data_IF_008631619994
#
_entry.id   IF_008631619994
#
_cell.length_a   1.000
_cell.length_b   1.000
_cell.length_c   1.000
_cell.angle_alpha   90.00
_cell.angle_beta   90.00
_cell.angle_gamma   90.00
#
_symmetry.space_group_name_H-M   'P 1'
#
loop_
_entity.id
_entity.type
_entity.pdbx_description
1 polymer ?
#
# COMPACT_ATOMS: atom_id res chain seq x y z
N UNK A 1 26.13 -5.48 -23.10
CA UNK A 1 25.33 -5.29 -21.64
C UNK A 1 26.66 -4.97 -20.40
N UNK A 2 27.28 -3.96 -20.22
CA UNK A 2 28.30 -3.56 -19.39
C UNK A 2 28.34 -3.93 -17.73
N UNK A 3 29.24 -4.47 -17.33
CA UNK A 3 29.06 -5.05 -16.23
C UNK A 3 29.27 -3.44 -15.14
N UNK A 4 28.96 -3.55 -14.48
CA UNK A 4 28.96 -2.55 -13.46
C UNK A 4 30.01 -3.03 -12.03
N UNK A 5 30.47 -2.56 -11.60
CA UNK A 5 31.79 -2.42 -10.74
C UNK A 5 31.20 -2.59 -9.52
N UNK A 6 31.25 -3.82 -8.49
CA UNK A 6 31.11 -3.86 -7.21
C UNK A 6 32.19 -3.74 -6.39
N UNK A 7 32.40 -2.94 -5.29
CA UNK A 7 33.28 -3.06 -4.61
C UNK A 7 32.93 -3.56 -3.11
N UNK A 8 33.35 -4.95 -2.68
CA UNK A 8 33.31 -5.42 -1.48
C UNK A 8 34.30 -5.43 -0.53
N UNK A 9 33.69 -4.26 0.83
CA UNK A 9 35.08 -4.48 2.12
C UNK A 9 34.60 -5.79 3.09
N UNK A 10 36.03 -6.48 3.41
CA UNK A 10 35.70 -7.24 4.19
C UNK A 10 36.77 -7.71 5.81
N UNK A 11 36.45 -7.58 6.77
CA UNK A 11 36.38 -6.86 8.17
C UNK A 11 38.16 -8.09 8.01
N UNK A 12 38.39 -9.10 7.68
CA UNK A 12 39.00 -9.96 7.85
C UNK A 12 39.50 -10.51 6.36
N UNK A 13 40.31 -11.78 6.45
CA UNK A 13 40.68 -12.11 5.30
C UNK A 13 39.26 -12.79 4.59
N UNK A 14 39.42 -11.87 3.11
CA UNK A 14 38.61 -11.86 2.21
C UNK A 14 38.42 -13.63 1.24
N UNK A 15 39.74 -13.95 0.87
CA UNK A 15 39.68 -15.05 0.45
C UNK A 15 39.37 -16.14 1.15
N UNK A 16 39.65 -16.38 2.26
CA UNK A 16 38.96 -17.24 3.36
C UNK A 16 37.78 -17.41 3.34
N UNK A 17 37.42 -16.56 3.46
CA UNK A 17 35.66 -16.76 3.55
C UNK A 17 34.90 -16.51 1.87
N UNK A 18 35.73 -16.08 0.71
CA UNK A 18 34.85 -16.50 -0.67
C UNK A 18 35.36 -17.99 -0.66
N UNK A 19 36.53 -18.39 -0.34
CA UNK A 19 36.76 -19.85 -0.32
C UNK A 19 35.56 -20.99 -0.12
N UNK A 20 34.89 -20.31 1.33
CA UNK A 20 34.18 -20.54 2.26
C UNK A 20 32.72 -20.88 1.13
N UNK A 21 32.08 -19.44 0.88
CA UNK A 21 31.03 -19.74 0.68
C UNK A 21 31.10 -20.34 -0.62
N UNK A 22 31.85 -20.10 -1.43
CA UNK A 22 32.36 -21.49 -2.69
C UNK A 22 32.12 -22.92 -2.16
N UNK A 23 32.74 -23.70 -0.98
CA UNK A 23 32.27 -24.93 -0.47
C UNK A 23 30.94 -24.84 -0.12
N UNK A 24 30.08 -23.85 0.47
CA UNK A 24 29.02 -23.92 0.93
C UNK A 24 28.05 -24.03 -0.20
N UNK A 25 28.56 -23.17 -1.31
CA UNK A 25 27.39 -23.47 -2.79
C UNK A 25 27.58 -24.69 -3.29
N UNK A 26 28.87 -25.27 -2.89
CA UNK A 26 28.65 -27.10 -3.24
C UNK A 26 27.96 -28.13 -3.19
N UNK A 27 27.80 -27.90 -1.16
CA UNK A 27 27.23 -28.42 -0.31
C UNK A 27 25.44 -28.07 -0.59
N UNK A 28 25.17 -26.81 -1.10
CA UNK A 28 23.95 -26.58 -1.77
C UNK A 28 23.08 -27.63 -2.94
N UNK A 29 24.24 -28.49 -3.54
CA UNK A 29 23.75 -28.87 -4.66
C UNK A 29 23.18 -30.30 -4.03
N UNK A 30 23.40 -30.86 -2.78
CA UNK A 30 22.65 -31.41 -1.99
C UNK A 30 21.62 -31.31 -1.01
N UNK A 31 21.07 -29.71 -1.49
CA UNK A 31 19.72 -29.51 -0.79
C UNK A 31 18.77 -30.79 -1.94
N UNK A 32 18.13 -31.52 -0.72
CA UNK A 32 16.59 -31.99 -1.42
C UNK A 32 16.19 -30.66 -1.96
N UNK A 33 15.67 -30.56 -3.04
CA UNK A 33 14.63 -29.71 -4.28
C UNK A 33 13.94 -29.44 -2.64
N UNK A 34 13.92 -27.79 -2.73
CA UNK A 34 12.80 -27.57 -1.70
C UNK A 34 11.96 -27.63 -2.01
N UNK A 35 10.69 -28.91 -1.85
CA UNK A 35 9.80 -29.29 -2.01
C UNK A 35 8.73 -28.07 -2.76
N UNK A 36 8.69 -27.78 -3.93
CA UNK A 36 7.57 -26.96 -4.21
C UNK A 36 6.26 -27.17 -3.90
N UNK A 37 6.10 -27.64 -2.38
CA UNK A 37 4.94 -27.34 -1.84
C UNK A 37 4.06 -26.25 -2.07
N UNK A 38 2.90 -25.88 -2.11
CA UNK A 38 2.19 -24.52 -2.03
C UNK A 38 2.42 -23.69 -1.04
N UNK A 39 3.17 -22.91 -0.88
CA UNK A 39 3.77 -21.73 -0.09
C UNK A 39 2.95 -22.13 1.38
N UNK A 40 3.71 -23.12 2.55
CA UNK A 40 3.11 -23.97 3.39
C UNK A 40 2.64 -22.64 4.41
N UNK A 41 1.38 -22.44 4.62
CA UNK A 41 0.98 -21.55 5.66
C UNK A 41 1.06 -22.36 6.70
N UNK A 42 1.76 -21.61 7.51
CA UNK A 42 2.03 -21.92 8.98
C UNK A 42 0.39 -21.68 10.11
N UNK A 43 0.37 -22.23 11.19
CA UNK A 43 -1.41 -22.23 11.46
C UNK A 43 -0.98 -20.72 12.50
N UNK A 44 -2.09 -19.78 12.53
CA UNK A 44 -1.80 -18.85 13.66
C UNK A 44 -1.22 -19.04 14.66
N UNK A 45 0.32 -18.74 15.83
CA UNK A 45 0.47 -19.14 16.97
C UNK A 45 -0.29 -18.80 17.96
N UNK A 46 -0.42 -19.45 19.20
CA UNK A 46 -0.97 -19.00 20.45
C UNK A 46 -1.21 -17.50 20.56
N UNK A 47 -1.96 -17.18 20.43
CA UNK A 47 -1.54 -15.48 20.47
C UNK A 47 -2.75 -15.36 22.03
N UNK A 48 -2.65 -14.23 23.28
CA UNK A 48 -3.53 -13.94 24.21
C UNK A 48 -4.37 -13.49 23.86
N UNK A 49 -4.93 -12.86 22.28
CA UNK A 49 -5.92 -12.24 21.73
C UNK A 49 -6.95 -13.17 21.37
N UNK A 50 -8.21 -13.37 21.19
CA UNK A 50 -8.85 -14.57 20.34
C UNK A 50 -9.02 -14.16 18.93
N UNK A 51 -9.01 -15.13 18.39
CA UNK A 51 -9.36 -14.65 16.85
C UNK A 51 -10.67 -13.88 16.53
N UNK A 52 -10.56 -13.28 15.84
CA UNK A 52 -11.96 -12.65 15.55
C UNK A 52 -11.46 -12.32 13.86
N UNK A 53 -12.68 -13.17 13.11
CA UNK A 53 -12.50 -13.07 11.25
C UNK A 53 -12.71 -11.15 11.03
N UNK A 54 -12.38 -10.84 9.71
CA UNK A 54 -12.31 -9.84 9.08
C UNK A 54 -14.00 -9.50 9.07
N UNK A 55 -14.23 -8.22 9.40
CA UNK A 55 -15.72 -7.86 9.30
C UNK A 55 -16.03 -7.01 7.86
N UNK A 56 -14.98 -6.57 7.34
CA UNK A 56 -15.61 -5.72 6.15
C UNK A 56 -14.65 -6.28 4.85
N UNK A 57 -14.76 -5.82 3.83
CA UNK A 57 -14.48 -6.37 2.12
C UNK A 57 -12.82 -5.65 2.61
N UNK A 58 -12.85 -4.56 2.96
CA UNK A 58 -11.29 -3.96 3.38
C UNK A 58 -10.22 -4.22 4.26
N UNK A 59 -10.80 -5.17 5.57
CA UNK A 59 -10.56 -6.11 6.55
C UNK A 59 -10.12 -7.33 5.48
N UNK A 60 -10.92 -7.98 5.15
CA UNK A 60 -10.62 -8.94 4.30
C UNK A 60 -9.15 -9.15 3.44
N UNK A 61 -9.59 -8.20 2.80
CA UNK A 61 -8.49 -7.51 1.34
C UNK A 61 -6.96 -7.45 2.42
N UNK A 62 -7.09 -7.02 3.18
CA UNK A 62 -6.04 -6.89 4.30
C UNK A 62 -5.23 -8.08 4.76
N UNK A 63 -6.10 -8.77 4.82
CA UNK A 63 -5.77 -10.17 5.77
C UNK A 63 -5.08 -11.12 4.93
N UNK A 64 -5.74 -11.22 3.70
CA UNK A 64 -5.49 -11.79 2.77
C UNK A 64 -3.81 -11.74 2.27
N UNK A 65 -3.62 -10.22 1.90
CA UNK A 65 -2.18 -9.73 1.86
C UNK A 65 -1.45 -10.28 2.98
N UNK A 66 -1.80 -10.05 4.43
CA UNK A 66 -1.06 -10.52 5.48
C UNK A 66 -0.67 -12.38 5.00
N UNK A 67 -1.86 -13.01 5.37
CA UNK A 67 -1.22 -14.05 4.90
C UNK A 67 -0.60 -14.70 3.98
N UNK A 68 -0.36 -14.14 2.51
CA UNK A 68 0.36 -14.01 1.41
C UNK A 68 1.99 -13.38 1.96
N UNK A 69 1.90 -12.42 2.61
CA UNK A 69 2.90 -12.10 2.97
C UNK A 69 3.95 -12.85 4.00
N UNK A 70 3.06 -13.26 5.47
CA UNK A 70 3.92 -13.83 6.55
C UNK A 70 3.98 -15.80 6.26
N UNK A 71 2.49 -16.20 5.04
CA UNK A 71 2.42 -17.46 5.01
C UNK A 71 1.94 -18.30 6.50
N UNK A 72 0.87 -17.09 6.85
CA UNK A 72 0.07 -17.77 7.77
C UNK A 72 -1.36 -18.06 7.37
N UNK A 73 -2.06 -19.27 7.86
CA UNK A 73 -3.35 -19.82 7.50
C UNK A 73 -4.91 -18.62 7.64
N UNK A 74 -4.46 -17.91 9.11
CA UNK A 74 -5.53 -17.56 9.76
C UNK A 74 -5.43 -16.24 10.39
N UNK A 75 -5.76 -14.56 10.11
CA UNK A 75 -5.08 -13.53 10.47
C UNK A 75 -6.42 -13.05 10.79
N UNK A 76 -6.10 -12.65 12.37
CA UNK A 76 -7.61 -11.73 13.42
C UNK A 76 -7.30 -10.43 12.64
N UNK A 77 -8.32 -10.07 13.13
CA UNK A 77 -8.37 -8.61 12.84
C UNK A 77 -7.65 -7.17 14.02
N UNK A 78 -7.69 -7.92 14.96
CA UNK A 78 -6.73 -7.48 16.46
C UNK A 78 -5.38 -8.18 16.44
N UNK A 79 -4.67 -9.02 15.31
CA UNK A 79 -3.70 -10.11 15.47
C UNK A 79 -2.67 -8.45 15.16
N UNK A 80 -1.48 -8.86 16.39
CA UNK A 80 -0.42 -8.23 16.14
C UNK A 80 0.39 -8.60 14.83
N UNK A 81 0.80 -7.94 13.64
CA UNK A 81 1.77 -8.31 12.54
C UNK A 81 2.56 -9.05 12.95
N UNK A 82 3.57 -8.24 14.03
CA UNK A 82 4.80 -8.82 14.55
C UNK A 82 4.64 -9.70 15.65
N UNK A 83 3.71 -10.02 16.13
CA UNK A 83 3.24 -11.44 16.30
C UNK A 83 3.26 -12.66 16.40
N UNK A 84 2.36 -12.47 14.35
CA UNK A 84 2.42 -13.73 13.08
C UNK A 84 3.83 -13.64 12.46
N UNK A 85 4.60 -13.03 13.10
CA UNK A 85 6.27 -13.43 12.84
C UNK A 85 6.57 -12.45 11.69
N UNK A 86 5.62 -11.25 11.94
CA UNK A 86 6.00 -10.04 11.14
C UNK A 86 7.62 -9.52 11.02
N UNK A 87 8.62 -8.91 10.34
CA UNK A 87 9.93 -8.04 10.25
C UNK A 87 9.48 -6.92 9.60
N UNK A 88 10.84 -6.37 9.49
CA UNK A 88 10.39 -5.07 8.73
C UNK A 88 10.64 -5.25 7.07
N UNK A 89 11.27 -6.10 6.87
CA UNK A 89 11.29 -6.18 5.13
C UNK A 89 9.93 -6.62 4.72
N UNK A 90 9.34 -7.84 5.64
CA UNK A 90 7.96 -8.29 5.41
C UNK A 90 7.24 -6.96 5.62
N UNK A 91 7.19 -5.84 6.27
CA UNK A 91 6.63 -4.71 6.96
C UNK A 91 6.59 -3.80 5.32
N UNK A 92 7.34 -3.67 4.98
CA UNK A 92 8.00 -2.59 4.11
C UNK A 92 7.20 -3.45 2.58
N UNK A 93 7.48 -4.81 2.36
CA UNK A 93 6.75 -5.19 1.11
C UNK A 93 5.08 -5.26 1.48
N UNK A 94 4.29 -5.60 2.36
CA UNK A 94 2.99 -5.20 2.65
C UNK A 94 2.68 -3.99 2.57
N UNK A 95 3.38 -2.81 3.58
CA UNK A 95 2.95 -1.65 2.92
C UNK A 95 2.78 -1.28 1.75
N UNK A 96 4.04 -1.50 0.57
CA UNK A 96 3.84 -1.34 -0.33
C UNK A 96 2.56 -2.02 -1.64
N UNK A 97 2.44 -3.87 -1.04
CA UNK A 97 1.46 -3.78 -1.55
C UNK A 97 -0.53 -3.24 -1.71
N UNK A 98 -0.35 -2.68 0.03
CA UNK A 98 -1.53 -2.06 0.54
C UNK A 98 -1.25 -0.87 -0.23
N UNK A 99 -0.40 -0.24 -0.10
CA UNK A 99 -0.80 1.68 -1.47
C UNK A 99 -0.94 0.98 -2.52
N UNK A 100 -0.54 -0.27 -3.01
CA UNK A 100 -0.95 -0.34 -4.91
C UNK A 100 -2.53 -1.01 -5.05
N UNK A 101 -2.45 -1.76 -4.07
CA UNK A 101 -4.06 -2.66 -4.03
C UNK A 101 -4.91 -1.55 -3.44
N UNK A 102 -5.00 -0.53 -2.45
CA UNK A 102 -6.13 0.75 -2.43
C UNK A 102 -6.08 1.96 -2.71
N UNK A 103 -4.66 2.34 -3.52
CA UNK A 103 -4.47 3.69 -4.43
C UNK A 103 -4.29 5.08 -3.24
N UNK A 104 -3.99 4.27 -1.61
CA UNK A 104 -4.19 4.83 -0.83
C UNK A 104 -2.51 5.38 -0.48
N UNK A 105 -2.24 6.57 0.59
CA UNK A 105 -1.19 7.05 1.21
C UNK A 105 -1.04 6.64 2.18
N UNK A 106 -0.46 5.79 2.13
CA UNK A 106 0.04 4.76 3.76
C UNK A 106 1.34 4.99 4.24
N UNK A 107 1.93 5.71 5.52
CA UNK A 107 2.74 6.41 6.00
C UNK A 107 3.19 4.71 6.51
N UNK A 108 4.87 4.48 6.28
CA UNK A 108 5.18 2.83 6.94
C UNK A 108 5.49 2.98 8.33
N UNK A 109 5.51 4.22 9.16
CA UNK A 109 4.93 4.51 10.50
C UNK A 109 4.09 3.99 11.21
N UNK A 110 3.03 3.82 9.74
CA UNK A 110 2.01 3.21 10.87
C UNK A 110 1.74 2.03 11.47
N UNK A 111 2.10 1.26 10.05
CA UNK A 111 2.31 -0.25 10.46
C UNK A 111 3.10 -0.53 11.94
N UNK A 112 3.58 0.63 12.70
CA UNK A 112 4.44 0.86 13.91
C UNK A 112 3.76 0.86 15.03
N UNK A 113 2.91 2.01 14.85
CA UNK A 113 1.67 2.69 15.67
C UNK A 113 0.47 1.84 15.91
N UNK A 114 0.16 1.19 14.73
CA UNK A 114 -1.65 0.17 14.62
C UNK A 114 -0.70 -1.18 14.04
N UNK A 115 -0.28 -2.07 14.53
CA UNK A 115 0.24 -3.40 13.97
C UNK A 115 -0.72 -4.39 13.82
N UNK A 116 -2.03 -3.68 13.79
CA UNK A 116 -3.17 -4.53 13.60
C UNK A 116 -3.94 -4.22 12.03
N UNK A 117 -4.95 -5.48 11.63
CA UNK A 117 -5.46 -5.10 10.57
C UNK A 117 -6.77 -4.13 10.44
N UNK A 118 -7.55 -4.29 11.58
CA UNK A 118 -8.53 -3.28 12.09
C UNK A 118 -7.91 -1.66 12.23
N UNK A 119 -6.54 -1.61 12.30
CA UNK A 119 -5.92 0.11 12.97
C UNK A 119 -5.59 0.12 11.38
N UNK A 120 -5.19 -0.55 10.28
CA UNK A 120 -4.77 -0.75 8.86
C UNK A 120 -6.08 -0.14 8.27
N UNK A 121 -7.13 -0.99 8.21
CA UNK A 121 -8.52 -0.75 7.78
C UNK A 121 -8.73 0.75 7.98
N UNK A 122 -9.06 1.24 9.13
CA UNK A 122 -9.93 2.34 9.30
C UNK A 122 -8.78 3.80 8.69
N UNK A 123 -7.54 3.42 8.42
CA UNK A 123 -6.92 4.69 7.87
C UNK A 123 -6.84 4.77 6.11
N UNK A 124 -7.37 3.76 5.64
CA UNK A 124 -7.77 3.34 4.14
C UNK A 124 -8.96 3.67 4.26
N UNK A 125 -10.05 3.40 5.04
CA UNK A 125 -11.74 4.22 4.94
C UNK A 125 -11.58 5.59 5.13
N UNK A 126 -10.76 5.89 6.10
CA UNK A 126 -10.26 7.43 6.31
C UNK A 126 -9.92 8.41 5.02
N UNK A 127 -8.91 8.04 3.90
CA UNK A 127 -8.19 8.41 2.99
C UNK A 127 -9.70 8.47 1.81
N UNK A 128 -10.32 7.39 1.75
CA UNK A 128 -11.29 7.64 0.86
C UNK A 128 -12.00 8.26 1.52
N UNK A 129 -12.67 8.45 2.81
CA UNK A 129 -13.60 9.59 3.04
C UNK A 129 -13.25 10.91 2.87
N UNK A 130 -12.26 11.31 2.81
CA UNK A 130 -11.60 12.47 2.52
C UNK A 130 -10.95 13.12 1.27
N UNK A 131 -10.99 11.92 0.23
CA UNK A 131 -11.00 12.19 -1.28
C UNK A 131 -12.55 12.46 -2.15
N UNK A 132 -13.40 11.67 -1.57
CA UNK A 132 -14.85 11.95 -1.59
C UNK A 132 -15.67 13.37 -1.69
N UNK A 133 -15.47 13.24 -0.38
CA UNK A 133 -15.56 15.15 0.14
C UNK A 133 -15.25 16.08 -0.37
N UNK A 134 -13.64 16.10 -1.09
CA UNK A 134 -13.00 17.14 -1.45
C UNK A 134 -13.75 17.18 -3.28
N UNK A 135 -14.04 16.16 -3.75
CA UNK A 135 -14.54 16.33 -5.48
C UNK A 135 -15.96 16.81 -5.15
N UNK A 136 -16.74 16.81 -4.04
CA UNK A 136 -18.33 17.10 -3.99
C UNK A 136 -18.04 18.49 -3.10
N UNK A 137 -16.77 19.19 -2.70
CA UNK A 137 -16.86 20.44 -2.53
C UNK A 137 -17.01 21.31 -3.92
N UNK A 138 -15.61 20.87 -4.58
CA UNK A 138 -15.33 21.57 -5.78
C UNK A 138 -16.62 21.92 -7.29
N UNK A 139 -17.24 20.84 -6.95
CA UNK A 139 -18.09 20.52 -8.07
C UNK A 139 -19.71 21.72 -7.96
N UNK A 140 -19.42 21.95 -6.22
CA UNK A 140 -20.54 23.34 -6.00
C UNK A 140 -20.02 24.69 -6.05
N UNK A 141 -18.65 24.92 -5.96
CA UNK A 141 -17.72 26.00 -6.47
C UNK A 141 -17.98 26.22 -7.57
N UNK A 142 -17.88 25.58 -8.87
CA UNK A 142 -17.96 25.96 -10.55
C UNK A 142 -19.29 26.10 -10.94
N UNK A 143 -20.20 25.42 -10.36
CA UNK A 143 -21.15 26.27 -10.31
C UNK A 143 -21.76 27.27 -10.52
N UNK A 144 -21.44 28.07 -9.19
CA UNK A 144 -21.38 29.04 -9.01
C UNK A 144 -20.97 30.49 -9.89
N UNK A 145 -19.61 29.56 -10.20
CA UNK A 145 -18.78 30.55 -11.36
C UNK A 145 -19.55 31.02 -12.85
N UNK A 146 -20.38 29.92 -13.05
CA UNK A 146 -20.79 29.91 -14.61
C UNK A 146 -21.44 31.38 -14.83
N UNK A 147 -22.32 31.11 -13.61
CA UNK A 147 -23.62 32.14 -13.95
C UNK A 147 -23.47 33.24 -13.60
N UNK A 148 -22.03 34.28 -12.89
CA UNK A 148 -21.84 35.23 -12.94
C UNK A 148 -21.36 35.80 -14.85
N UNK A 149 -21.00 34.82 -15.46
CA UNK A 149 -20.84 34.99 -17.00
C UNK A 149 -21.87 35.35 -17.90
N UNK A 150 -22.94 35.02 -17.73
CA UNK A 150 -23.93 34.86 -18.72
C UNK A 150 -25.10 35.99 -18.67
N UNK A 151 -24.91 36.80 -17.49
CA UNK A 151 -25.51 38.05 -17.35
C UNK A 151 -25.13 39.03 -17.97
N UNK A 152 -24.41 39.12 -18.62
CA UNK A 152 -23.24 40.41 -18.83
C UNK A 152 -23.45 40.38 -20.57
N UNK A 153 -24.21 39.27 -21.03
CA UNK A 153 -24.50 39.58 -22.46
C UNK A 153 -25.47 40.10 -23.14
N UNK A 154 -27.04 39.72 -22.13
CA UNK A 154 -28.48 40.62 -22.32
C UNK A 154 -28.17 41.96 -22.44
N UNK A 155 -27.39 42.89 -21.98
CA UNK A 155 -27.44 43.81 -21.62
C UNK A 155 -26.46 45.22 -22.65
N UNK A 156 -25.67 44.61 -24.11
CA UNK A 156 -25.22 45.42 -24.91
C UNK A 156 -26.13 45.12 -26.36
N UNK A 157 -27.41 44.86 -26.46
CA UNK A 157 -27.90 45.23 -27.81
C UNK A 157 -29.39 45.32 -27.54
N UNK A 158 -29.20 46.80 -27.38
CA UNK A 158 -30.31 47.63 -27.45
C UNK A 158 -30.24 48.82 -27.77
N UNK A 159 -29.07 49.43 -28.16
CA UNK A 159 -28.98 50.77 -29.04
C UNK A 159 -28.16 50.84 -30.11
N UNK A 160 -28.69 50.14 -31.57
CA UNK A 160 -28.26 50.36 -32.66
C UNK A 160 -29.45 50.41 -33.52
N UNK A 161 -30.26 51.07 -33.72
CA UNK A 161 -31.41 51.45 -34.29
C UNK A 161 -32.26 52.94 -34.52
N UNK A 162 -31.19 54.04 -34.63
CA UNK A 162 -31.74 55.48 -34.42
C UNK A 162 -31.08 56.45 -35.26
N UNK A 163 -30.00 56.20 -36.16
CA UNK A 163 -29.41 57.21 -36.99
C UNK A 163 -29.30 56.77 -38.35
N UNK A 164 -30.53 57.35 -39.17
CA UNK A 164 -30.82 57.05 -40.59
C UNK A 164 -32.10 57.97 -40.45
N UNK A 165 -31.38 59.51 -41.05
CA UNK A 165 -32.64 60.31 -41.66
C UNK A 165 -31.89 61.48 -40.82
N UNK A 166 -32.00 62.93 -41.85
CA UNK A 166 -31.94 63.62 -43.11
C UNK A 166 -30.75 64.63 -43.11
#
# INVERSE_FOLDING_TARGET
>A
AGVVPQIVVSTGDLQSRLNRWIELEQLHQERPAVPTEPASYHPRPRLSNPYIAPRNDTEQAIAELWQTTLGVQQVGIHDNFFDLGGNSLSGITLIGQLKERFRVHIPTVSLYEGPTVSALAKLIEQDETDETAYEHGQSRGERRRGKRRGRQRDHNQEIVDDESGD
#
